data_IF_325828185373
#
_entry.id   IF_325828185373
#
_cell.length_a   1.000
_cell.length_b   1.000
_cell.length_c   1.000
_cell.angle_alpha   90.00
_cell.angle_beta   90.00
_cell.angle_gamma   90.00
#
_symmetry.space_group_name_H-M   'P 1'
#
loop_
_entity.id
_entity.type
_entity.pdbx_description
1 polymer ?
#
# COMPACT_ATOMS: atom_id res chain seq x y z
N UNK A 1 -30.55 42.85 -33.47
CA UNK A 1 -32.26 42.83 -32.36
C UNK A 1 -33.24 40.65 -32.67
N UNK A 2 -32.91 40.68 -31.44
CA UNK A 2 -33.69 39.37 -30.97
C UNK A 2 -34.06 39.06 -29.44
N UNK A 3 -35.39 39.06 -29.39
CA UNK A 3 -35.93 39.63 -27.94
C UNK A 3 -35.71 38.62 -26.92
N UNK A 4 -35.62 38.77 -25.54
CA UNK A 4 -35.74 38.34 -24.59
C UNK A 4 -36.48 37.22 -23.89
N UNK A 5 -36.30 36.14 -23.21
CA UNK A 5 -37.34 35.78 -22.66
C UNK A 5 -36.14 34.64 -21.18
N UNK A 6 -36.27 35.39 -19.81
CA UNK A 6 -36.22 35.23 -19.05
C UNK A 6 -37.28 33.41 -18.33
N UNK A 7 -36.83 32.60 -17.76
CA UNK A 7 -37.43 31.58 -16.62
C UNK A 7 -37.05 31.42 -15.75
N UNK A 8 -36.82 31.92 -14.35
CA UNK A 8 -36.46 31.78 -13.39
C UNK A 8 -37.75 31.21 -12.37
N UNK A 9 -37.58 30.52 -11.76
CA UNK A 9 -38.90 29.67 -10.41
C UNK A 9 -38.17 28.59 -9.72
N UNK A 10 -37.57 28.62 -8.72
CA UNK A 10 -37.90 28.47 -7.18
C UNK A 10 -38.81 27.58 -7.33
N UNK A 11 -38.60 26.56 -6.74
CA UNK A 11 -39.65 25.59 -6.15
C UNK A 11 -38.84 24.94 -4.98
N UNK A 12 -39.28 25.71 -3.88
CA UNK A 12 -39.42 25.59 -2.17
C UNK A 12 -40.37 24.35 -1.55
N UNK A 13 -40.28 24.41 -0.38
CA UNK A 13 -41.15 23.47 0.65
C UNK A 13 -41.30 21.98 0.81
N UNK A 14 -40.84 21.57 0.86
CA UNK A 14 -40.78 21.00 2.96
C UNK A 14 -41.89 19.89 2.82
N UNK A 15 -41.35 18.95 3.92
CA UNK A 15 -42.11 18.27 4.55
C UNK A 15 -41.07 17.46 5.90
N UNK A 16 -40.14 17.73 6.83
CA UNK A 16 -40.60 17.11 8.06
C UNK A 16 -40.92 15.61 8.93
N UNK A 17 -40.01 15.53 9.86
CA UNK A 17 -39.70 13.79 9.63
C UNK A 17 -40.60 13.37 10.85
N UNK A 18 -39.93 12.18 11.28
CA UNK A 18 -40.07 11.60 12.45
C UNK A 18 -38.95 10.34 13.78
N UNK A 19 -38.53 11.27 14.33
CA UNK A 19 -37.35 10.40 15.52
C UNK A 19 -38.61 8.94 16.30
N UNK A 20 -37.85 7.89 15.58
CA UNK A 20 -38.17 6.78 16.90
C UNK A 20 -37.45 6.32 17.12
N UNK A 21 -36.74 6.19 18.26
CA UNK A 21 -36.03 5.53 19.03
C UNK A 21 -36.09 4.39 19.87
N UNK A 22 -36.02 3.48 19.59
CA UNK A 22 -36.23 1.86 20.33
C UNK A 22 -34.77 1.44 20.63
N UNK A 23 -34.82 1.78 22.47
CA UNK A 23 -33.81 1.70 23.36
C UNK A 23 -34.71 0.01 24.18
N UNK A 24 -33.94 -1.08 23.77
CA UNK A 24 -34.71 -2.27 24.42
C UNK A 24 -33.34 -2.78 25.12
N UNK A 25 -33.68 -2.27 26.60
CA UNK A 25 -33.06 -2.86 27.76
C UNK A 25 -33.46 -4.58 28.03
N UNK A 26 -32.68 -5.29 27.88
CA UNK A 26 -32.98 -6.13 28.07
C UNK A 26 -32.55 -6.68 29.45
N UNK A 27 -33.10 -6.58 30.44
CA UNK A 27 -33.00 -6.94 31.65
C UNK A 27 -33.70 -8.73 32.05
N UNK A 28 -33.00 -9.57 31.89
CA UNK A 28 -33.55 -11.12 32.18
C UNK A 28 -32.69 -11.68 32.90
N UNK A 29 -33.56 -12.16 34.16
CA UNK A 29 -33.21 -12.68 35.13
C UNK A 29 -32.57 -14.19 35.31
N UNK A 30 -31.71 -14.23 36.41
CA UNK A 30 -30.48 -15.53 36.69
C UNK A 30 -31.73 -16.54 37.34
N UNK A 31 -32.16 -17.14 36.27
CA UNK A 31 -33.02 -18.71 36.76
C UNK A 31 -32.42 -19.71 37.18
N UNK A 32 -32.45 -20.30 38.52
CA UNK A 32 -31.54 -21.10 39.21
C UNK A 32 -30.92 -22.32 38.12
N UNK A 33 -29.68 -23.08 38.42
CA UNK A 33 -28.91 -24.11 37.89
C UNK A 33 -29.59 -25.30 38.17
N UNK A 34 -30.35 -25.93 37.11
CA UNK A 34 -30.71 -27.87 37.34
C UNK A 34 -29.58 -28.37 36.46
N UNK A 35 -29.06 -28.70 37.71
CA UNK A 35 -27.63 -30.30 36.59
C UNK A 35 -28.19 -30.96 36.38
N UNK A 36 -28.28 -31.15 35.10
CA UNK A 36 -28.64 -32.73 34.03
C UNK A 36 -27.38 -32.67 33.84
N UNK A 37 -26.87 -33.66 34.40
CA UNK A 37 -25.57 -34.97 33.87
C UNK A 37 -26.13 -34.85 32.26
N UNK A 38 -25.74 -34.84 31.10
CA UNK A 38 -25.71 -35.49 30.04
C UNK A 38 -24.33 -34.47 29.49
N UNK A 39 -23.17 -35.25 28.73
CA UNK A 39 -22.18 -35.13 28.18
C UNK A 39 -22.27 -35.05 26.80
N UNK A 40 -22.09 -33.63 26.20
CA UNK A 40 -22.03 -33.31 24.84
C UNK A 40 -20.43 -32.99 24.30
N UNK A 41 -19.75 -33.57 23.32
CA UNK A 41 -18.32 -33.52 22.69
C UNK A 41 -17.49 -32.00 22.70
N UNK A 42 -16.59 -32.17 22.96
CA UNK A 42 -15.64 -31.10 23.20
C UNK A 42 -15.26 -30.52 21.87
N UNK A 43 -16.40 -30.46 21.14
CA UNK A 43 -16.14 -29.59 19.79
C UNK A 43 -17.15 -27.95 20.56
N UNK A 44 -16.17 -27.24 21.68
CA UNK A 44 -16.74 -25.69 21.69
C UNK A 44 -15.61 -25.27 20.43
N UNK A 45 -17.07 -25.01 19.42
CA UNK A 45 -16.88 -23.50 18.42
C UNK A 45 -16.29 -22.47 18.73
N UNK A 46 -15.37 -22.20 19.54
CA UNK A 46 -15.03 -21.05 19.66
C UNK A 46 -15.08 -19.97 18.63
N UNK A 47 -16.20 -18.88 18.88
CA UNK A 47 -15.98 -18.08 18.29
C UNK A 47 -14.95 -17.42 18.11
N UNK A 48 -13.69 -17.65 16.85
CA UNK A 48 -12.51 -16.79 17.11
C UNK A 48 -12.91 -15.43 17.23
N UNK A 49 -12.21 -14.47 17.86
CA UNK A 49 -12.25 -13.22 17.81
C UNK A 49 -11.54 -12.76 16.24
N UNK A 50 -12.51 -11.64 15.31
CA UNK A 50 -11.71 -11.86 14.25
C UNK A 50 -10.71 -10.63 14.11
N UNK A 51 -9.26 -11.99 13.77
CA UNK A 51 -8.08 -11.54 14.29
C UNK A 51 -8.04 -10.48 12.87
N UNK A 52 -7.06 -9.69 12.98
CA UNK A 52 -6.61 -8.65 11.70
C UNK A 52 -6.60 -9.72 10.97
N UNK A 53 -6.67 -9.98 9.53
CA UNK A 53 -6.65 -10.96 8.71
C UNK A 53 -4.97 -11.05 8.87
N UNK A 54 -4.62 -12.67 8.95
CA UNK A 54 -3.38 -12.73 8.61
C UNK A 54 -3.06 -12.59 6.91
N UNK A 55 -1.77 -12.10 6.76
CA UNK A 55 -1.43 -11.73 5.18
C UNK A 55 -1.51 -13.18 4.75
N UNK A 56 -1.70 -13.05 3.24
CA UNK A 56 -1.67 -13.72 1.96
C UNK A 56 -0.15 -14.63 1.78
N UNK A 57 -0.38 -16.16 1.69
CA UNK A 57 1.14 -16.43 0.83
C UNK A 57 2.13 -15.43 -0.28
N UNK A 58 1.32 -14.81 -0.88
CA UNK A 58 2.07 -13.90 -1.79
C UNK A 58 2.45 -12.64 -1.04
N UNK A 59 1.61 -11.76 0.18
CA UNK A 59 1.76 -11.07 0.55
C UNK A 59 3.04 -11.19 1.61
N UNK A 60 3.12 -12.41 2.12
CA UNK A 60 3.95 -13.08 2.90
C UNK A 60 5.35 -13.22 2.21
N UNK A 61 5.44 -13.11 0.83
CA UNK A 61 6.38 -13.23 -0.42
C UNK A 61 7.40 -11.95 -0.17
N UNK A 62 6.22 -10.79 -0.30
CA UNK A 62 6.38 -8.95 -0.26
C UNK A 62 7.07 -8.82 1.34
N UNK A 63 6.58 -9.22 2.67
CA UNK A 63 6.99 -9.16 3.64
C UNK A 63 8.56 -9.94 4.03
N UNK A 64 9.25 -11.15 3.07
CA UNK A 64 10.18 -11.26 3.07
C UNK A 64 11.46 -10.74 2.42
N UNK A 65 10.37 -9.63 1.16
CA UNK A 65 11.61 -8.81 0.54
C UNK A 65 11.70 -7.13 1.12
N UNK A 66 10.88 -6.90 2.31
CA UNK A 66 11.18 -5.48 2.82
C UNK A 66 12.04 -5.06 2.98
N UNK A 67 12.52 -3.87 2.61
CA UNK A 67 14.26 -2.99 2.75
C UNK A 67 14.21 -3.08 4.55
N UNK A 68 15.53 -3.29 5.19
CA UNK A 68 15.49 -2.85 6.25
C UNK A 68 14.86 -1.49 6.82
N UNK A 69 14.40 -1.39 7.85
CA UNK A 69 13.44 -0.10 8.01
C UNK A 69 12.09 -0.54 8.32
N UNK A 70 11.47 -1.04 7.07
CA UNK A 70 9.86 -1.68 7.49
C UNK A 70 9.64 -2.87 7.79
N UNK A 71 8.84 -2.91 9.15
CA UNK A 71 8.47 -3.73 9.69
C UNK A 71 7.31 -4.57 8.86
N UNK A 72 6.46 -5.74 9.60
CA UNK A 72 5.52 -6.45 8.83
C UNK A 72 4.57 -5.66 9.84
N UNK A 73 4.68 -4.85 10.98
CA UNK A 73 3.14 -4.14 11.78
C UNK A 73 2.86 -3.01 11.49
N UNK A 74 3.92 -2.24 10.12
CA UNK A 74 4.13 -0.90 9.88
C UNK A 74 3.10 -1.16 8.06
N UNK A 75 2.80 -2.57 8.24
CA UNK A 75 2.31 -2.48 6.32
C UNK A 75 0.91 -3.02 6.57
N UNK A 76 0.20 -2.91 5.61
CA UNK A 76 -1.33 -3.18 5.61
C UNK A 76 -1.45 -3.10 4.08
N UNK A 77 -2.28 -4.14 3.79
CA UNK A 77 -2.60 -4.34 2.57
C UNK A 77 -2.75 -2.87 1.74
N UNK A 78 -2.67 -2.59 0.29
CA UNK A 78 -2.74 -1.60 -0.43
C UNK A 78 -4.25 -1.55 -1.07
N UNK A 79 -4.92 -0.48 -0.78
CA UNK A 79 -6.50 -0.19 -0.74
C UNK A 79 -6.89 -0.29 -2.61
N UNK A 80 -5.70 0.25 -3.39
CA UNK A 80 -5.71 0.71 -4.58
C UNK A 80 -4.60 -0.14 -4.92
N UNK A 81 -4.77 -1.26 -4.91
CA UNK A 81 -4.17 -2.13 -5.93
C UNK A 81 -3.81 -2.12 -7.40
N UNK A 82 -2.58 -2.12 -7.96
CA UNK A 82 -3.02 -2.34 -9.21
C UNK A 82 -3.73 -3.27 -10.08
N UNK A 83 -4.15 -3.42 -10.96
CA UNK A 83 -4.99 -4.24 -11.75
C UNK A 83 -4.47 -6.03 -12.32
N UNK A 84 -3.01 -6.15 -12.51
CA UNK A 84 -2.24 -6.65 -12.70
C UNK A 84 -1.05 -7.52 -11.03
N UNK A 85 -1.60 -6.68 -10.51
CA UNK A 85 -1.11 -7.17 -8.95
C UNK A 85 -1.64 -8.25 -8.36
N UNK A 86 -0.67 -9.16 -7.85
CA UNK A 86 -0.62 -10.30 -7.40
C UNK A 86 -1.14 -10.39 -5.90
N UNK A 87 -0.31 -9.08 -5.48
CA UNK A 87 -0.37 -8.42 -4.26
C UNK A 87 0.10 -7.29 -3.90
N UNK A 88 0.22 -6.43 -3.00
CA UNK A 88 0.72 -5.37 -2.51
C UNK A 88 0.37 -4.57 -1.21
N UNK A 89 1.68 -4.51 -0.77
CA UNK A 89 1.49 -3.64 0.58
C UNK A 89 1.85 -2.15 0.49
N UNK A 90 1.30 -1.61 1.33
CA UNK A 90 1.68 -0.36 1.90
C UNK A 90 2.49 -0.47 3.09
N UNK A 91 3.20 0.25 3.46
CA UNK A 91 4.25 0.28 4.32
C UNK A 91 4.39 1.73 4.58
N UNK A 92 3.76 1.70 6.20
CA UNK A 92 4.52 3.24 6.51
C UNK A 92 5.89 3.21 7.42
N UNK A 93 6.89 3.72 7.40
CA UNK A 93 8.03 3.67 8.38
C UNK A 93 8.09 5.08 9.36
N UNK A 94 7.82 4.57 10.94
CA UNK A 94 8.04 5.36 12.00
C UNK A 94 9.57 6.00 12.25
N UNK A 95 10.11 6.75 11.76
CA UNK A 95 11.45 7.43 11.77
C UNK A 95 12.00 8.50 11.40
N UNK A 96 12.69 9.02 11.56
CA UNK A 96 13.42 10.52 11.50
C UNK A 96 12.70 11.49 9.91
N UNK A 97 13.30 12.53 10.06
CA UNK A 97 13.19 13.39 8.64
C UNK A 97 13.97 12.68 7.68
N UNK A 98 14.91 11.96 7.95
CA UNK A 98 15.91 11.67 6.18
C UNK A 98 15.63 9.91 6.11
N UNK A 99 14.74 9.84 6.40
CA UNK A 99 14.01 8.21 6.05
C UNK A 99 12.72 8.32 5.51
N UNK A 100 12.45 7.60 4.40
CA UNK A 100 11.42 7.55 3.81
C UNK A 100 10.35 7.08 4.41
N UNK A 101 9.17 8.00 4.32
CA UNK A 101 8.11 7.92 4.93
C UNK A 101 6.59 7.05 5.00
N UNK A 102 7.06 6.24 3.46
CA UNK A 102 5.95 5.36 2.68
C UNK A 102 6.19 4.70 1.52
N UNK A 103 6.35 3.62 1.61
CA UNK A 103 6.39 2.23 0.66
C UNK A 103 5.07 1.83 -0.12
N UNK A 104 5.06 1.45 -1.24
CA UNK A 104 4.00 0.68 -1.98
C UNK A 104 5.17 -0.60 -2.37
N UNK A 105 4.98 -2.15 -1.84
CA UNK A 105 5.26 -3.01 -2.70
C UNK A 105 4.80 -3.68 -3.28
N UNK A 106 4.29 -4.36 -4.52
CA UNK A 106 3.53 -4.69 -5.66
C UNK A 106 4.44 -6.04 -6.03
N UNK A 107 3.77 -7.42 -5.95
CA UNK A 107 4.31 -8.31 -6.45
C UNK A 107 3.65 -8.35 -7.78
N UNK A 108 4.01 -9.51 -8.94
CA UNK A 108 3.87 -9.45 -10.01
C UNK A 108 3.68 -11.18 -10.40
N UNK A 109 2.61 -11.91 -11.68
CA UNK A 109 3.04 -13.01 -11.97
C UNK A 109 4.31 -13.05 -12.91
N UNK A 110 4.19 -11.91 -13.83
CA UNK A 110 5.39 -12.04 -14.47
C UNK A 110 5.59 -10.74 -14.91
N UNK A 111 7.41 -10.47 -15.52
CA UNK A 111 7.78 -9.67 -15.83
C UNK A 111 7.06 -8.49 -16.86
N UNK A 112 5.92 -8.75 -17.62
CA UNK A 112 5.32 -8.01 -18.39
C UNK A 112 4.83 -7.00 -17.60
N UNK A 113 3.90 -7.67 -17.38
CA UNK A 113 3.00 -6.87 -15.85
C UNK A 113 3.59 -6.08 -14.95
N UNK A 114 5.05 -6.16 -14.58
CA UNK A 114 6.00 -5.46 -13.25
C UNK A 114 6.62 -4.36 -14.66
N UNK A 115 6.59 -4.94 -15.63
CA UNK A 115 7.54 -3.86 -16.25
C UNK A 115 6.06 -2.79 -17.41
N UNK A 116 5.03 -3.13 -17.74
CA UNK A 116 3.87 -2.26 -17.74
C UNK A 116 3.50 -1.22 -16.75
N UNK A 117 3.50 -2.11 -15.20
CA UNK A 117 3.06 -0.60 -13.99
C UNK A 117 4.40 -0.18 -13.95
N UNK A 118 5.66 -0.56 -13.85
CA UNK A 118 6.57 0.57 -13.88
C UNK A 118 6.62 1.49 -14.59
N UNK A 119 6.65 1.36 -16.24
CA UNK A 119 5.95 2.50 -16.32
C UNK A 119 5.26 3.72 -16.72
N UNK A 120 3.98 2.98 -16.48
CA UNK A 120 3.27 3.85 -15.39
C UNK A 120 3.09 4.68 -14.35
N UNK A 121 3.75 4.20 -13.47
CA UNK A 121 4.48 4.36 -12.10
C UNK A 121 5.47 6.01 -12.36
N UNK A 122 6.63 5.39 -13.47
CA UNK A 122 7.74 6.42 -13.95
C UNK A 122 6.49 7.88 -14.71
N UNK A 123 5.33 7.20 -15.57
CA UNK A 123 5.16 8.56 -16.41
C UNK A 123 3.72 9.27 -15.57
N UNK A 124 3.73 9.17 -14.30
CA UNK A 124 2.87 10.01 -13.05
C UNK A 124 4.34 11.01 -12.52
N UNK A 125 5.18 10.28 -12.41
CA UNK A 125 6.44 11.20 -11.43
C UNK A 125 6.84 12.67 -12.53
N UNK A 126 7.38 13.29 -11.99
CA UNK A 126 8.03 14.52 -12.86
C UNK A 126 9.49 14.07 -12.64
N UNK A 127 9.74 13.17 -13.52
CA UNK A 127 11.39 12.17 -13.08
C UNK A 127 12.57 13.44 -13.39
N UNK A 128 13.40 13.10 -12.23
CA UNK A 128 14.46 13.47 -12.24
C UNK A 128 15.45 12.94 -12.43
N UNK A 129 16.82 13.08 -12.59
CA UNK A 129 18.40 12.43 -12.71
C UNK A 129 18.29 11.73 -11.60
N UNK A 130 18.25 9.96 -11.67
CA UNK A 130 18.98 9.22 -10.30
C UNK A 130 20.27 10.19 -10.28
N UNK A 131 20.88 9.79 -8.93
CA UNK A 131 22.33 10.27 -8.33
C UNK A 131 23.13 9.56 -8.91
N UNK A 132 24.46 9.87 -9.95
CA UNK A 132 25.12 9.05 -10.36
C UNK A 132 24.45 8.28 -11.44
N UNK A 133 23.20 8.15 -12.00
CA UNK A 133 22.51 7.51 -13.32
C UNK A 133 22.57 8.71 -14.07
N UNK A 134 22.54 8.18 -15.65
CA UNK A 134 22.86 9.37 -17.03
C UNK A 134 21.12 10.63 -16.73
N UNK A 135 21.16 9.98 -17.71
CA UNK A 135 19.92 11.57 -18.18
C UNK A 135 18.35 10.94 -17.32
N UNK A 136 17.61 11.83 -17.05
CA UNK A 136 16.37 11.26 -16.29
C UNK A 136 15.48 10.86 -16.80
N UNK A 137 15.32 9.35 -16.46
CA UNK A 137 14.12 8.70 -16.45
C UNK A 137 14.22 7.18 -16.35
N UNK A 138 13.52 6.29 -16.79
CA UNK A 138 13.80 4.84 -16.48
C UNK A 138 15.44 4.64 -16.90
N UNK A 139 15.95 4.04 -16.01
CA UNK A 139 17.53 3.55 -16.08
C UNK A 139 17.70 1.91 -15.24
N UNK A 140 18.10 1.13 -15.99
CA UNK A 140 19.44 0.21 -15.17
C UNK A 140 19.71 0.45 -13.72
N UNK A 141 19.80 -0.37 -12.93
CA UNK A 141 20.54 -0.60 -11.84
C UNK A 141 21.22 -2.17 -11.51
N UNK A 142 22.11 -2.30 -11.20
CA UNK A 142 22.73 -3.64 -11.02
C UNK A 142 23.23 -3.79 -9.01
N UNK A 143 22.84 -5.40 -8.77
CA UNK A 143 22.91 -5.73 -7.57
C UNK A 143 24.50 -5.38 -7.12
N UNK A 144 25.67 -5.27 -7.91
CA UNK A 144 27.17 -5.07 -7.34
C UNK A 144 27.58 -3.65 -8.77
N UNK A 145 29.02 -3.25 -7.23
CA UNK A 145 29.46 -1.61 -7.94
C UNK A 145 30.37 -2.40 -9.00
N UNK A 146 30.53 -3.52 -9.44
CA UNK A 146 31.45 -3.93 -10.75
C UNK A 146 30.69 -4.20 -11.78
N UNK A 147 28.88 -3.81 -11.56
CA UNK A 147 28.33 -4.15 -13.42
C UNK A 147 27.73 -5.39 -13.56
N UNK A 148 28.04 -6.38 -12.94
CA UNK A 148 27.99 -7.45 -13.29
C UNK A 148 26.61 -7.99 -13.39
N UNK A 149 26.11 -8.17 -12.63
CA UNK A 149 24.18 -8.96 -12.50
C UNK A 149 23.36 -7.51 -12.75
N UNK A 150 22.76 -7.26 -13.67
CA UNK A 150 20.91 -6.38 -13.59
C UNK A 150 20.02 -7.03 -12.73
N UNK A 151 20.24 -5.96 -11.96
CA UNK A 151 18.94 -5.98 -10.46
C UNK A 151 17.41 -5.48 -11.15
N UNK A 152 17.27 -4.59 -12.10
CA UNK A 152 16.10 -4.21 -13.01
C UNK A 152 16.11 -2.89 -13.37
N UNK A 153 15.11 -2.17 -13.02
CA UNK A 153 14.85 -0.42 -13.87
C UNK A 153 14.59 -0.27 -12.62
N UNK A 154 15.01 1.26 -12.54
CA UNK A 154 14.91 2.03 -11.49
C UNK A 154 13.85 3.64 -11.86
N UNK A 155 13.66 4.34 -11.74
CA UNK A 155 13.32 5.91 -11.88
C UNK A 155 13.27 6.67 -10.79
N UNK A 156 13.97 7.82 -11.05
CA UNK A 156 13.66 9.00 -10.07
C UNK A 156 13.29 9.96 -10.35
N UNK A 157 12.32 11.21 -9.25
CA UNK A 157 11.78 11.77 -9.32
C UNK A 157 10.76 12.45 -8.56
N UNK A 158 9.87 12.88 -9.05
CA UNK A 158 8.90 14.06 -7.50
C UNK A 158 7.46 13.74 -7.79
N UNK A 159 6.38 13.18 -6.43
CA UNK A 159 4.97 13.16 -6.77
C UNK A 159 4.90 13.99 -5.75
N UNK A 160 3.43 14.85 -6.15
CA UNK A 160 3.10 15.88 -5.28
C UNK A 160 4.44 16.85 -4.22
N UNK A 161 5.19 17.13 -5.11
CA UNK A 161 6.03 17.42 -4.45
C UNK A 161 7.11 16.74 -3.38
N UNK A 162 6.78 15.58 -2.99
CA UNK A 162 7.71 14.61 -2.61
C UNK A 162 8.77 13.78 -3.30
N UNK A 163 10.47 14.05 -2.88
CA UNK A 163 11.14 12.83 -3.54
C UNK A 163 9.97 11.03 -3.48
N UNK A 164 10.31 10.61 -4.67
CA UNK A 164 9.86 9.32 -5.12
C UNK A 164 11.20 8.33 -5.62
N UNK A 165 11.01 7.51 -5.29
CA UNK A 165 12.02 6.39 -6.15
C UNK A 165 11.12 5.16 -6.09
N UNK A 166 11.28 4.70 -7.64
CA UNK A 166 10.47 3.79 -8.28
C UNK A 166 11.42 2.88 -8.77
N UNK A 167 11.38 1.84 -8.31
CA UNK A 167 12.53 0.34 -8.81
C UNK A 167 11.72 -1.34 -8.91
N UNK A 168 12.15 -1.72 -9.89
CA UNK A 168 11.96 -3.14 -10.05
C UNK A 168 12.73 -3.61 -9.62
N UNK A 169 12.69 -5.06 -9.13
CA UNK A 169 13.76 -6.53 -8.62
C UNK A 169 13.19 -7.74 -9.87
N UNK A 170 13.88 -7.61 -10.96
CA UNK A 170 12.99 -8.61 -12.01
C UNK A 170 12.73 -9.96 -11.93
N UNK A 171 14.17 -10.67 -10.88
CA UNK A 171 14.02 -11.87 -10.33
C UNK A 171 13.21 -12.33 -9.42
N UNK A 172 12.62 -11.19 -8.41
CA UNK A 172 11.60 -11.38 -7.49
C UNK A 172 10.52 -11.06 -8.04
N UNK A 173 9.97 -10.04 -9.03
CA UNK A 173 8.96 -9.71 -9.50
C UNK A 173 7.92 -8.77 -9.13
N UNK A 174 9.10 -7.82 -8.10
CA UNK A 174 8.79 -7.12 -7.19
C UNK A 174 8.82 -5.19 -8.00
N UNK A 175 7.86 -4.64 -7.60
CA UNK A 175 7.83 -3.51 -7.93
C UNK A 175 7.85 -2.62 -6.48
N UNK A 176 8.97 -1.55 -6.22
CA UNK A 176 8.85 -0.75 -5.48
C UNK A 176 8.83 0.60 -5.50
N UNK A 177 8.25 1.31 -4.71
CA UNK A 177 7.81 2.88 -4.65
C UNK A 177 8.04 3.21 -3.23
N UNK A 178 8.86 4.20 -3.21
CA UNK A 178 9.30 4.75 -1.73
C UNK A 178 9.02 6.23 -2.09
N UNK A 179 9.09 6.78 -1.17
CA UNK A 179 8.13 8.43 -1.47
C UNK A 179 8.82 8.84 0.53
N UNK A 180 9.18 10.06 0.17
CA UNK A 180 9.38 10.82 1.45
C UNK A 180 11.22 10.92 1.57
N UNK A 181 11.21 11.55 3.16
CA UNK A 181 12.66 12.05 3.36
C UNK A 181 12.83 13.01 3.07
N UNK A 182 14.16 14.09 3.49
CA UNK A 182 14.35 15.44 3.46
C UNK A 182 14.34 15.74 1.41
N UNK A 183 14.97 15.09 0.84
CA UNK A 183 14.97 15.13 -0.66
C UNK A 183 15.87 13.65 -1.46
N UNK A 184 15.51 13.83 -2.80
CA UNK A 184 15.45 13.05 -3.12
C UNK A 184 17.32 12.56 -3.37
N UNK A 185 18.35 13.30 -3.04
CA UNK A 185 19.33 12.49 -2.90
C UNK A 185 19.84 11.99 -1.79
N UNK A 186 19.18 12.77 -0.77
CA UNK A 186 18.69 11.82 0.78
C UNK A 186 18.03 10.21 0.28
N UNK A 187 16.64 10.30 -0.15
CA UNK A 187 16.10 9.51 -0.59
C UNK A 187 17.07 7.97 -1.14
N UNK A 188 17.82 8.12 -2.00
CA UNK A 188 18.59 7.81 -3.29
C UNK A 188 19.54 7.13 -2.47
N UNK A 189 20.40 7.98 -1.79
CA UNK A 189 21.11 7.29 -0.56
C UNK A 189 21.10 6.36 0.33
N UNK A 190 19.42 6.44 0.56
CA UNK A 190 18.86 5.38 1.28
C UNK A 190 18.59 3.98 0.76
N UNK A 191 18.23 4.75 -0.61
CA UNK A 191 17.48 3.37 -1.39
C UNK A 191 19.24 2.42 -2.15
N UNK A 192 20.26 3.30 -2.09
CA UNK A 192 21.58 2.49 -2.67
C UNK A 192 22.04 1.56 -1.39
N UNK A 193 21.48 1.80 -0.02
CA UNK A 193 22.05 1.23 1.41
C UNK A 193 20.91 -0.11 1.34
N UNK A 194 20.06 0.33 1.58
CA UNK A 194 19.02 -1.17 1.56
C UNK A 194 18.13 -1.67 0.77
N UNK A 195 17.37 -0.41 -0.54
CA UNK A 195 16.62 -0.73 -1.48
C UNK A 195 17.64 -1.71 -2.09
N UNK A 196 18.20 -1.54 -3.01
CA UNK A 196 19.27 -2.04 -3.87
C UNK A 196 19.94 -3.39 -3.46
N UNK A 197 20.24 -3.36 -2.09
CA UNK A 197 20.83 -4.75 -1.64
C UNK A 197 20.32 -5.60 -0.46
N UNK A 198 19.16 -5.29 -0.93
CA UNK A 198 18.04 -6.21 0.64
C UNK A 198 17.88 -7.74 -0.77
N UNK A 199 18.72 -8.25 -1.05
CA UNK A 199 19.17 -9.50 -2.15
C UNK A 199 19.56 -10.32 -1.18
N UNK A 200 19.97 -10.61 0.00
CA UNK A 200 20.50 -11.47 0.72
C UNK A 200 19.21 -12.23 1.85
#
# INVERSE_FOLDING_TARGET
MGRSATRRARWFDVVAGVVVLAVLIGVGRIALVDRDDSAPDPRGSAAQPASAAAFSPAEQKIVGLLPPGYSVAACARAADPFEDAVASLDCTQNSGSDDPTYARFTLYEDLDALTGDFQDTAGDMVQSPCPGQGPSGPGTWTLDAKGGQIGGKIVCGMVDDRANIAWTRDAQLLLATVNGGADLGDLYKWWRRYGATSQQ
#
